data_IF_253492677916
#
_entry.id   IF_253492677916
#
_cell.length_a   1.000
_cell.length_b   1.000
_cell.length_c   1.000
_cell.angle_alpha   90.00
_cell.angle_beta   90.00
_cell.angle_gamma   90.00
#
_symmetry.space_group_name_H-M   'P 1'
#
loop_
_entity.id
_entity.type
_entity.pdbx_description
1 polymer ?
#
# COMPACT_ATOMS: atom_id res chain seq x y z
N UNK A 1 -26.38 12.58 -3.41
CA UNK A 1 -26.62 12.93 -4.82
C UNK A 1 -27.70 11.88 -4.91
N UNK A 2 -28.64 12.42 -6.16
CA UNK A 2 -29.39 11.21 -6.37
C UNK A 2 -29.10 10.75 -7.80
N UNK A 3 -29.16 9.92 -8.17
CA UNK A 3 -28.80 9.19 -9.87
C UNK A 3 -29.25 10.41 -11.02
N UNK A 4 -30.66 10.91 -10.73
CA UNK A 4 -31.73 11.85 -11.71
C UNK A 4 -30.74 12.53 -12.12
N UNK A 5 -29.84 13.53 -10.85
CA UNK A 5 -28.77 14.55 -10.65
C UNK A 5 -27.37 14.35 -11.87
N UNK A 6 -26.87 12.76 -11.83
CA UNK A 6 -25.99 12.64 -12.65
C UNK A 6 -26.13 12.47 -13.72
N UNK A 7 -27.15 11.59 -14.34
CA UNK A 7 -27.70 11.43 -15.93
C UNK A 7 -28.03 12.80 -16.22
N UNK A 8 -28.33 14.03 -15.17
CA UNK A 8 -28.61 15.32 -16.10
C UNK A 8 -27.61 15.74 -16.75
N UNK A 9 -26.67 15.87 -15.63
CA UNK A 9 -25.06 16.23 -15.60
C UNK A 9 -23.96 15.76 -16.61
N UNK A 10 -24.27 14.47 -16.95
CA UNK A 10 -23.48 13.35 -17.76
C UNK A 10 -24.27 13.93 -19.84
N UNK A 11 -25.33 14.88 -19.21
CA UNK A 11 -25.74 15.22 -20.94
C UNK A 11 -25.23 16.56 -21.20
N UNK A 12 -24.21 17.01 -20.54
CA UNK A 12 -23.58 18.38 -20.67
C UNK A 12 -21.78 18.30 -20.88
N UNK A 13 -21.63 17.03 -21.11
CA UNK A 13 -19.91 16.90 -20.87
C UNK A 13 -19.85 16.24 -22.84
N UNK A 14 -18.68 15.66 -22.86
CA UNK A 14 -18.02 15.14 -24.14
C UNK A 14 -18.78 13.57 -24.32
N UNK A 15 -19.55 13.72 -25.12
CA UNK A 15 -20.08 12.32 -25.66
C UNK A 15 -19.85 10.81 -25.31
N UNK A 16 -17.98 10.69 -25.24
CA UNK A 16 -17.05 9.42 -25.57
C UNK A 16 -16.94 9.69 -23.61
N UNK A 17 -16.98 10.42 -22.93
CA UNK A 17 -16.12 10.79 -22.11
C UNK A 17 -18.39 10.73 -21.05
N UNK A 18 -19.21 10.85 -21.13
CA UNK A 18 -20.57 10.49 -21.06
C UNK A 18 -20.74 8.95 -21.63
N UNK A 19 -20.57 8.50 -21.99
CA UNK A 19 -20.94 7.02 -22.43
C UNK A 19 -19.81 6.12 -21.76
N UNK A 20 -18.81 6.19 -21.23
CA UNK A 20 -17.69 5.37 -20.46
C UNK A 20 -18.93 5.61 -19.20
N UNK A 21 -18.72 6.85 -18.31
CA UNK A 21 -19.49 7.15 -17.07
C UNK A 21 -20.80 6.16 -17.39
N UNK A 22 -21.56 6.35 -18.18
CA UNK A 22 -23.27 5.67 -18.19
C UNK A 22 -22.70 4.03 -18.03
N UNK A 23 -21.53 3.57 -18.84
CA UNK A 23 -21.16 2.03 -18.74
C UNK A 23 -20.61 1.61 -17.73
N UNK A 24 -19.75 2.56 -16.83
CA UNK A 24 -19.62 2.65 -15.17
C UNK A 24 -20.88 1.97 -14.32
N UNK A 25 -21.28 3.39 -14.64
CA UNK A 25 -22.97 3.57 -13.70
C UNK A 25 -23.49 2.20 -13.85
N UNK A 26 -23.80 1.87 -15.27
CA UNK A 26 -24.03 0.25 -15.38
C UNK A 26 -23.50 -0.78 -15.05
N UNK A 27 -22.32 -0.53 -14.19
CA UNK A 27 -21.69 -2.01 -13.73
C UNK A 27 -21.21 -2.18 -14.92
N UNK A 28 -20.86 -1.84 -15.84
CA UNK A 28 -19.93 -2.62 -17.52
C UNK A 28 -18.42 -2.21 -17.00
N UNK A 29 -17.60 -3.46 -17.56
CA UNK A 29 -16.77 -3.41 -17.36
C UNK A 29 -15.59 -2.50 -18.27
N UNK A 30 -15.12 -1.43 -17.68
CA UNK A 30 -14.62 -0.44 -18.25
C UNK A 30 -13.06 -0.89 -18.98
N UNK A 31 -12.84 -0.81 -20.38
CA UNK A 31 -11.82 -0.91 -20.97
C UNK A 31 -10.60 -0.56 -20.80
N UNK A 32 -9.29 -0.72 -21.09
CA UNK A 32 -7.97 0.30 -21.22
C UNK A 32 -8.29 1.39 -21.87
N UNK A 33 -8.74 1.77 -22.86
CA UNK A 33 -9.20 2.60 -24.12
C UNK A 33 -10.01 4.07 -23.12
N UNK A 34 -11.15 3.52 -22.65
CA UNK A 34 -12.30 4.37 -22.10
C UNK A 34 -11.43 4.86 -20.59
N UNK A 35 -10.92 3.63 -19.94
CA UNK A 35 -9.98 4.07 -18.66
C UNK A 35 -9.38 5.29 -18.94
N UNK A 36 -8.46 5.15 -20.11
CA UNK A 36 -7.86 6.38 -20.33
C UNK A 36 -8.21 7.60 -20.70
N UNK A 37 -9.51 7.60 -21.38
CA UNK A 37 -10.23 8.72 -21.39
C UNK A 37 -10.80 9.56 -20.80
N UNK A 38 -11.15 8.81 -19.51
CA UNK A 38 -11.24 9.16 -18.26
C UNK A 38 -10.13 10.35 -17.33
N UNK A 39 -8.98 10.19 -17.80
CA UNK A 39 -7.74 10.92 -17.26
C UNK A 39 -7.73 11.87 -18.19
N UNK A 40 -8.55 12.33 -19.40
CA UNK A 40 -8.36 13.65 -20.12
C UNK A 40 -9.26 14.29 -19.55
N UNK A 41 -10.58 13.84 -18.97
CA UNK A 41 -11.76 14.76 -17.92
C UNK A 41 -11.68 16.13 -17.31
N UNK A 42 -12.06 17.22 -18.07
CA UNK A 42 -11.63 19.01 -17.67
C UNK A 42 -13.23 19.10 -17.25
N UNK A 43 -12.81 20.22 -16.29
CA UNK A 43 -14.08 21.17 -15.63
C UNK A 43 -14.79 20.35 -14.91
N UNK A 44 -16.70 20.19 -15.96
CA UNK A 44 -17.55 19.61 -15.08
C UNK A 44 -17.07 18.04 -15.22
N UNK A 45 -16.55 17.54 -16.13
CA UNK A 45 -16.61 16.33 -16.38
C UNK A 45 -15.31 15.37 -15.50
N UNK A 46 -14.69 16.20 -15.22
CA UNK A 46 -13.50 15.84 -13.83
C UNK A 46 -14.16 15.76 -12.92
N UNK A 47 -15.04 16.66 -12.13
CA UNK A 47 -16.37 16.30 -11.09
C UNK A 47 -17.11 15.15 -11.42
N UNK A 48 -17.53 14.59 -12.99
CA UNK A 48 -18.31 13.81 -12.74
C UNK A 48 -17.58 12.01 -12.73
N UNK A 49 -16.58 12.05 -13.24
CA UNK A 49 -15.43 11.44 -12.70
C UNK A 49 -15.49 10.66 -11.48
N UNK A 50 -15.27 11.22 -10.64
CA UNK A 50 -15.38 11.84 -9.11
C UNK A 50 -16.43 11.35 -8.49
N UNK A 51 -17.92 12.15 -8.81
CA UNK A 51 -18.96 11.47 -8.23
C UNK A 51 -19.44 10.29 -9.09
N UNK A 52 -19.30 10.04 -9.98
CA UNK A 52 -19.22 8.63 -11.05
C UNK A 52 -18.72 7.31 -9.73
N UNK A 53 -17.60 7.87 -9.46
CA UNK A 53 -16.80 6.83 -8.35
C UNK A 53 -17.01 6.41 -7.19
N UNK A 54 -17.33 7.92 -6.70
CA UNK A 54 -18.17 8.00 -5.01
C UNK A 54 -19.60 6.93 -5.20
N UNK A 55 -20.51 7.42 -6.15
CA UNK A 55 -21.62 6.37 -6.23
C UNK A 55 -21.42 5.13 -6.38
N UNK A 56 -20.17 4.74 -7.27
CA UNK A 56 -20.03 3.24 -7.13
C UNK A 56 -19.18 2.59 -6.04
N UNK A 57 -18.88 3.37 -5.16
CA UNK A 57 -18.12 3.22 -3.48
C UNK A 57 -19.67 2.99 -3.35
N UNK A 58 -20.48 4.07 -3.02
CA UNK A 58 -21.54 4.20 -2.11
C UNK A 58 -22.41 2.65 -2.47
N UNK A 59 -22.51 1.93 -3.82
CA UNK A 59 -23.15 0.95 -4.05
C UNK A 59 -22.45 -0.43 -3.09
N UNK A 60 -21.58 -0.14 -3.27
CA UNK A 60 -20.33 -1.08 -2.84
C UNK A 60 -20.21 -1.40 -1.70
N UNK A 61 -19.92 -0.68 -0.90
CA UNK A 61 -19.62 -0.62 0.49
C UNK A 61 -20.14 0.44 1.57
N UNK A 62 -21.25 1.18 1.38
CA UNK A 62 -21.86 1.96 1.65
C UNK A 62 -21.14 3.02 1.99
N UNK A 63 -21.42 4.26 3.36
CA UNK A 63 -20.77 5.19 4.11
C UNK A 63 -19.98 4.02 4.77
N UNK A 64 -19.66 3.33 4.76
CA UNK A 64 -18.18 2.45 5.65
C UNK A 64 -17.19 3.59 5.63
N UNK A 65 -16.21 3.59 5.95
CA UNK A 65 -14.85 4.20 5.79
C UNK A 65 -13.91 3.47 7.21
N UNK A 66 -13.23 2.16 6.42
CA UNK A 66 -12.41 1.74 7.35
C UNK A 66 -10.95 1.80 7.53
N UNK A 67 -10.78 1.56 8.53
CA UNK A 67 -8.78 1.54 9.11
C UNK A 67 -8.78 0.26 10.02
N UNK A 68 -7.44 0.33 10.19
CA UNK A 68 -6.70 -1.06 10.91
C UNK A 68 -5.97 -0.73 11.85
N UNK A 69 -5.87 -0.89 13.07
CA UNK A 69 -4.75 -0.57 13.83
C UNK A 69 -3.89 -1.33 13.98
N UNK A 70 -2.76 -0.79 13.23
CA UNK A 70 -1.56 -1.66 12.77
C UNK A 70 0.10 -0.98 13.40
N UNK A 71 0.87 -1.72 12.96
CA UNK A 71 2.38 -1.14 12.89
C UNK A 71 3.58 -1.52 12.09
N UNK A 72 4.23 -0.93 11.50
CA UNK A 72 5.18 -1.39 10.62
C UNK A 72 6.40 -1.87 11.30
N UNK A 73 6.89 -2.68 10.57
CA UNK A 73 8.08 -3.34 11.36
C UNK A 73 9.22 -3.09 9.89
N UNK A 74 9.93 -2.68 9.89
CA UNK A 74 10.83 -2.47 8.81
C UNK A 74 12.43 -2.77 9.41
N UNK A 75 12.08 -4.09 9.80
CA UNK A 75 13.83 -4.56 10.31
C UNK A 75 15.05 -4.36 10.36
N UNK A 76 14.93 -4.00 8.80
CA UNK A 76 16.57 -3.67 8.09
C UNK A 76 16.13 -2.44 6.81
N UNK A 77 17.02 -1.33 7.12
CA UNK A 77 17.39 -0.92 5.49
C UNK A 77 18.00 -1.03 4.70
N UNK A 78 19.11 -2.58 4.90
CA UNK A 78 20.12 -2.93 4.10
C UNK A 78 19.73 -3.67 2.72
N UNK A 79 19.39 -3.61 1.60
CA UNK A 79 19.42 -3.71 0.68
C UNK A 79 20.18 -4.02 -0.69
N UNK A 80 20.23 -5.57 -1.28
CA UNK A 80 21.11 -5.51 -2.40
C UNK A 80 20.53 -4.99 -3.96
N UNK A 81 19.33 -4.48 -3.65
CA UNK A 81 18.78 -3.65 -4.76
C UNK A 81 18.95 -2.28 -4.56
N UNK A 82 18.56 -1.41 -5.46
CA UNK A 82 19.28 -0.18 -5.97
C UNK A 82 17.96 0.41 -6.88
N UNK A 83 17.10 0.41 -5.99
CA UNK A 83 15.58 1.04 -6.56
C UNK A 83 15.86 2.62 -7.08
N UNK A 84 15.68 3.07 -8.09
CA UNK A 84 15.61 4.58 -7.76
C UNK A 84 14.90 5.57 -7.28
N UNK A 85 13.81 4.91 -7.09
CA UNK A 85 12.85 5.74 -5.89
C UNK A 85 13.21 5.35 -4.38
N UNK A 86 13.42 4.30 -3.96
CA UNK A 86 13.54 4.04 -2.87
C UNK A 86 14.51 4.74 -2.18
N UNK A 87 14.38 5.65 -1.02
CA UNK A 87 14.78 6.43 -0.42
C UNK A 87 15.24 5.76 1.15
N UNK A 88 14.74 4.87 1.18
CA UNK A 88 15.21 4.23 2.61
C UNK A 88 16.69 3.01 2.61
N UNK A 89 16.10 2.53 0.91
CA UNK A 89 17.30 1.49 1.26
C UNK A 89 18.90 1.75 1.51
N UNK A 90 19.54 0.93 2.34
CA UNK A 90 21.01 1.79 2.89
C UNK A 90 22.12 0.40 1.89
N UNK A 91 22.87 0.63 0.82
CA UNK A 91 24.35 -0.17 0.63
C UNK A 91 24.74 -1.13 1.76
N UNK A 92 24.80 -2.09 2.34
CA UNK A 92 25.63 -2.80 2.88
C UNK A 92 27.03 -2.28 3.55
N UNK A 93 27.52 -1.49 2.91
CA UNK A 93 28.67 -0.98 3.22
C UNK A 93 28.46 0.62 3.80
N UNK A 94 27.69 1.01 3.84
CA UNK A 94 27.07 2.62 4.40
C UNK A 94 26.98 2.42 5.95
N UNK A 95 27.27 3.40 6.67
CA UNK A 95 27.78 3.63 8.08
C UNK A 95 25.77 3.24 8.56
N UNK A 96 24.78 4.04 7.59
CA UNK A 96 23.39 4.38 8.13
C UNK A 96 22.34 2.70 8.24
N UNK A 97 23.51 1.63 7.87
CA UNK A 97 22.66 0.43 7.37
C UNK A 97 22.31 -0.10 8.91
N UNK A 98 21.19 -0.47 9.22
CA UNK A 98 20.67 -0.99 10.63
C UNK A 98 20.48 -2.49 10.54
N UNK A 99 20.18 -3.34 11.49
CA UNK A 99 19.36 -4.57 11.26
C UNK A 99 19.10 -4.88 12.52
N UNK A 100 17.77 -5.00 13.08
CA UNK A 100 17.06 -5.37 14.27
C UNK A 100 17.24 -6.86 14.90
N UNK A 101 17.63 -7.31 15.90
CA UNK A 101 17.44 -8.44 16.00
C UNK A 101 16.32 -9.26 16.71
N UNK A 102 16.29 -10.40 16.36
CA UNK A 102 14.70 -10.84 16.04
C UNK A 102 13.82 -10.66 17.64
N UNK A 103 14.46 -10.10 18.67
CA UNK A 103 13.90 -9.96 20.01
C UNK A 103 13.43 -8.33 20.15
N UNK A 104 14.02 -7.48 19.38
CA UNK A 104 13.53 -5.79 19.20
C UNK A 104 12.36 -6.18 18.21
N UNK A 105 12.22 -6.83 17.11
CA UNK A 105 11.17 -7.10 16.26
C UNK A 105 9.99 -7.79 17.18
N UNK A 106 10.57 -8.40 18.14
CA UNK A 106 9.07 -9.00 18.84
C UNK A 106 8.86 -8.57 19.45
N UNK A 107 9.51 -7.41 20.67
CA UNK A 107 9.00 -6.74 21.64
C UNK A 107 8.56 -5.02 20.51
N UNK A 108 8.52 -4.99 19.72
CA UNK A 108 8.00 -3.77 18.71
C UNK A 108 6.34 -4.62 18.41
N UNK A 109 6.25 -5.53 18.10
CA UNK A 109 5.08 -6.43 18.09
C UNK A 109 4.33 -6.49 19.34
N UNK A 110 4.66 -6.99 20.28
CA UNK A 110 4.18 -6.57 21.63
C UNK A 110 3.53 -5.44 22.26
N UNK A 111 4.22 -4.01 21.99
CA UNK A 111 4.08 -3.06 22.38
C UNK A 111 3.29 -2.50 21.57
N UNK A 112 3.09 -2.65 19.89
CA UNK A 112 1.37 -2.44 19.19
C UNK A 112 0.59 -3.20 19.45
N UNK A 113 0.37 -4.93 19.71
CA UNK A 113 -0.36 -5.58 20.41
C UNK A 113 -1.24 -4.93 21.18
N UNK A 114 -0.53 -4.26 22.82
CA UNK A 114 -1.07 -3.52 24.09
C UNK A 114 -1.44 -2.24 23.95
N UNK A 115 -1.18 -1.49 22.61
CA UNK A 115 -2.24 -0.25 22.11
C UNK A 115 -3.18 -1.13 21.07
N UNK A 116 -3.08 -2.10 21.10
CA UNK A 116 -4.82 -2.32 20.60
C UNK A 116 -4.42 -2.81 19.03
N UNK A 117 -3.43 -3.22 18.76
CA UNK A 117 -2.83 -3.45 17.43
C UNK A 117 -3.71 -4.85 16.60
N UNK A 118 -4.66 -5.17 16.00
CA UNK A 118 -4.59 -5.91 15.35
C UNK A 118 -3.62 -6.92 14.07
N UNK A 119 -3.18 -6.26 13.86
CA UNK A 119 -1.57 -6.20 13.14
C UNK A 119 -0.33 -5.89 12.85
N UNK A 120 0.98 -6.81 12.49
CA UNK A 120 1.87 -6.36 12.38
C UNK A 120 2.50 -6.11 10.80
N UNK A 121 2.69 -5.09 10.06
CA UNK A 121 3.40 -5.29 9.31
C UNK A 121 4.79 -4.87 8.89
N UNK A 122 5.32 -6.50 8.14
CA UNK A 122 6.92 -7.09 8.22
C UNK A 122 7.04 -6.76 6.76
N UNK A 123 8.12 -5.53 6.84
CA UNK A 123 8.59 -5.66 4.88
C UNK A 123 10.39 -4.52 5.47
N UNK A 124 11.08 -5.17 4.83
CA UNK A 124 12.45 -4.87 4.99
C UNK A 124 13.24 -4.95 3.95
N UNK A 125 14.52 -4.14 3.71
CA UNK A 125 15.42 -4.16 2.50
C UNK A 125 16.16 -5.81 2.69
N UNK A 126 16.76 -6.00 1.65
CA UNK A 126 17.13 -7.35 1.38
C UNK A 126 19.07 -7.65 1.64
N UNK A 127 18.88 -8.10 2.67
CA UNK A 127 20.21 -8.13 3.33
C UNK A 127 21.36 -8.89 2.35
N UNK A 128 22.46 -8.72 1.89
CA UNK A 128 23.55 -10.02 1.86
C UNK A 128 23.45 -11.20 2.96
N UNK A 129 23.79 -12.25 2.31
CA UNK A 129 23.82 -13.30 2.57
C UNK A 129 22.53 -13.31 4.05
N UNK A 130 21.97 -13.11 3.92
CA UNK A 130 20.30 -13.29 4.73
C UNK A 130 20.47 -15.13 4.82
N UNK A 131 20.51 -15.65 6.56
CA UNK A 131 19.88 -16.89 6.73
C UNK A 131 18.61 -16.72 5.88
N UNK A 132 18.87 -18.24 5.33
CA UNK A 132 17.20 -18.92 4.74
C UNK A 132 16.06 -18.70 5.66
N UNK A 133 16.22 -18.71 6.38
CA UNK A 133 14.75 -18.68 7.75
C UNK A 133 14.66 -17.85 8.62
N UNK A 134 15.19 -16.60 8.16
CA UNK A 134 14.98 -15.26 8.90
C UNK A 134 13.13 -15.33 9.42
N UNK A 135 12.56 -14.99 7.80
CA UNK A 135 11.70 -14.28 8.11
C UNK A 135 10.17 -15.60 8.67
N UNK A 136 11.27 -16.85 8.19
CA UNK A 136 10.08 -17.89 9.24
C UNK A 136 10.38 -17.39 10.85
N UNK A 137 11.46 -17.29 11.07
CA UNK A 137 12.48 -17.56 12.73
C UNK A 137 11.76 -15.99 13.23
N UNK A 138 11.53 -15.12 12.63
CA UNK A 138 10.85 -13.96 12.76
C UNK A 138 9.33 -14.18 13.15
N UNK A 139 8.53 -14.70 12.25
CA UNK A 139 7.36 -15.19 12.21
C UNK A 139 6.66 -16.00 13.39
N UNK A 140 7.77 -17.27 13.77
CA UNK A 140 7.48 -17.60 14.82
C UNK A 140 7.70 -17.30 16.40
N UNK A 141 8.58 -16.57 16.36
CA UNK A 141 9.11 -15.65 17.47
C UNK A 141 7.86 -14.65 17.74
N UNK A 142 7.59 -13.77 17.14
CA UNK A 142 5.92 -12.91 16.95
C UNK A 142 4.70 -13.95 17.36
N UNK A 143 5.05 -15.06 16.72
CA UNK A 143 3.74 -15.85 16.84
C UNK A 143 3.60 -16.66 18.29
N UNK A 144 5.00 -16.76 18.93
CA UNK A 144 5.41 -17.64 20.25
C UNK A 144 4.66 -16.29 21.19
N UNK A 145 4.84 -15.06 21.35
CA UNK A 145 4.46 -14.37 22.12
C UNK A 145 3.57 -13.58 21.95
N UNK A 146 2.81 -13.66 20.87
CA UNK A 146 1.02 -12.88 20.56
C UNK A 146 0.79 -13.61 19.38
N UNK A 147 0.30 -14.91 20.04
CA UNK A 147 -0.44 -16.01 18.88
C UNK A 147 -1.84 -15.32 17.96
N UNK A 148 -2.28 -14.38 18.01
CA UNK A 148 -3.66 -13.67 17.77
C UNK A 148 -3.28 -12.55 16.37
N UNK A 149 -1.85 -12.00 16.91
CA UNK A 149 -1.75 -11.01 16.36
C UNK A 149 -1.65 -11.51 14.72
N UNK A 150 -2.23 -10.87 13.94
CA UNK A 150 -2.17 -10.93 11.68
C UNK A 150 -0.94 -10.14 12.07
N UNK A 151 0.14 -11.42 11.12
CA UNK A 151 1.29 -10.92 10.10
C UNK A 151 0.66 -10.73 8.73
N UNK A 152 0.94 -9.27 8.79
CA UNK A 152 0.96 -8.92 7.27
C UNK A 152 2.63 -8.92 6.81
N UNK A 153 2.48 -10.08 6.03
CA UNK A 153 4.32 -10.11 5.37
C UNK A 153 4.60 -10.97 4.94
N UNK A 154 5.29 -11.25 4.09
CA UNK A 154 6.77 -10.14 3.13
C UNK A 154 6.02 -9.26 1.79
N UNK A 155 7.00 -8.62 1.17
CA UNK A 155 6.51 -8.05 -0.12
C UNK A 155 6.85 -9.68 -1.23
N UNK A 156 6.37 -9.82 -2.43
CA UNK A 156 7.13 -10.37 -3.65
C UNK A 156 8.16 -10.17 -3.85
N UNK A 157 8.90 -9.59 -3.74
CA UNK A 157 10.42 -9.46 -3.82
C UNK A 157 11.40 -10.30 -2.97
N UNK A 158 10.45 -10.38 -1.38
CA UNK A 158 11.17 -10.63 -0.02
C UNK A 158 10.83 -12.43 -0.64
N UNK A 159 9.52 -12.62 -0.74
CA UNK A 159 9.30 -13.91 -0.58
C UNK A 159 10.26 -14.83 -2.25
N UNK A 160 10.65 -13.97 -2.96
CA UNK A 160 11.41 -14.42 -4.21
C UNK A 160 12.91 -14.60 -3.37
N UNK A 161 13.39 -13.40 -2.96
CA UNK A 161 14.87 -13.56 -2.22
C UNK A 161 14.97 -14.72 -1.14
N UNK A 162 13.97 -14.97 -0.62
CA UNK A 162 13.95 -16.20 0.83
C UNK A 162 13.52 -17.31 -0.20
N UNK A 163 12.71 -17.58 -1.41
CA UNK A 163 12.88 -18.95 -1.98
C UNK A 163 14.17 -19.05 -2.82
N UNK A 164 14.63 -18.41 -3.16
CA UNK A 164 16.00 -18.07 -3.70
C UNK A 164 17.31 -18.47 -2.93
N UNK A 165 17.43 -18.11 -1.50
CA UNK A 165 18.00 -18.35 -0.68
C UNK A 165 18.28 -19.45 0.11
N UNK A 166 16.84 -20.47 0.48
CA UNK A 166 16.50 -21.85 0.63
C UNK A 166 16.48 -22.73 -0.17
N UNK A 167 16.86 -22.61 -1.51
CA UNK A 167 17.36 -23.47 -2.92
C UNK A 167 16.03 -24.26 -3.06
N UNK A 168 14.70 -23.43 -2.56
CA UNK A 168 13.37 -24.12 -2.95
C UNK A 168 12.64 -23.33 -3.74
N UNK A 169 11.22 -23.71 -4.03
CA UNK A 169 10.33 -23.09 -5.34
C UNK A 169 9.50 -22.29 -4.26
N UNK A 170 8.85 -21.31 -5.13
CA UNK A 170 8.23 -19.89 -4.21
C UNK A 170 6.65 -20.62 -4.02
N UNK A 171 6.36 -21.49 -3.50
CA UNK A 171 5.11 -22.58 -3.64
C UNK A 171 5.29 -22.93 -2.00
N UNK A 172 6.62 -23.52 -2.50
CA UNK A 172 7.51 -24.24 -0.80
C UNK A 172 7.57 -23.57 0.13
N UNK A 173 8.25 -22.25 -0.36
CA UNK A 173 8.93 -21.09 0.59
C UNK A 173 7.68 -20.53 1.12
N UNK A 174 6.34 -19.94 0.12
CA UNK A 174 5.55 -19.85 1.06
C UNK A 174 4.16 -20.77 1.36
N UNK A 175 4.56 -21.72 1.41
CA UNK A 175 3.76 -22.73 2.12
C UNK A 175 4.83 -22.77 3.54
N UNK A 176 5.76 -22.60 3.98
CA UNK A 176 7.03 -22.33 5.10
C UNK A 176 6.43 -21.39 5.86
N UNK A 177 6.38 -20.04 5.08
CA UNK A 177 5.92 -18.90 5.64
C UNK A 177 4.21 -18.98 6.37
N UNK A 178 3.46 -19.85 5.66
CA UNK A 178 2.27 -19.94 5.99
C UNK A 178 2.06 -20.39 7.25
N UNK A 179 3.04 -21.71 7.42
CA UNK A 179 3.22 -22.71 8.74
C UNK A 179 4.21 -21.85 9.76
N UNK A 180 4.67 -20.72 9.29
CA UNK A 180 5.45 -19.88 10.68
C UNK A 180 4.74 -18.61 11.19
N UNK A 181 3.16 -18.97 10.21
CA UNK A 181 2.37 -17.70 10.98
C UNK A 181 2.30 -16.46 10.24
N UNK A 182 2.96 -16.33 8.89
CA UNK A 182 2.17 -15.43 8.06
C UNK A 182 0.28 -15.44 7.61
N UNK A 183 0.06 -14.60 7.51
CA UNK A 183 -1.40 -14.28 7.29
C UNK A 183 -2.17 -13.99 6.18
N UNK A 184 -1.13 -12.64 5.58
CA UNK A 184 -1.30 -12.21 4.15
C UNK A 184 0.24 -11.90 3.68
N UNK A 185 -0.13 -11.15 2.69
CA UNK A 185 1.47 -10.35 1.60
C UNK A 185 0.40 -8.84 1.54
N UNK A 186 1.90 -8.29 2.05
CA UNK A 186 1.56 -6.91 0.90
C UNK A 186 1.79 -7.03 -0.65
N UNK A 187 0.86 -6.49 -1.07
CA UNK A 187 1.35 -6.39 -3.01
C UNK A 187 2.39 -5.35 -3.28
N UNK A 188 3.09 -5.10 -2.36
CA UNK A 188 4.32 -3.85 -2.46
C UNK A 188 4.94 -4.39 -3.71
N UNK A 189 6.36 -4.04 -4.21
CA UNK A 189 7.28 -4.47 -5.43
C UNK A 189 6.65 -4.81 -6.90
N UNK A 190 5.45 -4.39 -6.55
CA UNK A 190 4.63 -4.06 -7.63
C UNK A 190 4.67 -2.72 -9.13
N UNK A 191 5.46 -1.62 -7.88
CA UNK A 191 5.06 -0.44 -8.50
C UNK A 191 4.47 -0.01 -9.80
N UNK A 192 4.46 -0.46 -11.16
CA UNK A 192 4.47 -0.61 -12.09
C UNK A 192 4.53 -1.87 -13.14
N UNK A 193 3.53 -2.75 -13.31
CA UNK A 193 3.61 -3.95 -13.99
C UNK A 193 3.47 -3.74 -15.70
N UNK A 194 5.13 -2.92 -15.89
CA UNK A 194 5.22 -3.19 -17.05
C UNK A 194 6.74 -2.91 -17.19
N UNK A 195 7.18 -4.12 -17.71
CA UNK A 195 9.00 -4.80 -17.44
C UNK A 195 9.40 -3.51 -17.87
N UNK A 196 9.36 -2.96 -18.84
CA UNK A 196 10.35 -1.91 -19.50
C UNK A 196 10.41 -0.65 -18.30
N UNK A 197 8.92 -0.11 -17.80
CA UNK A 197 9.29 0.63 -16.67
C UNK A 197 10.22 0.44 -15.96
N UNK A 198 9.79 -1.40 -15.13
CA UNK A 198 10.25 -1.41 -14.13
C UNK A 198 12.22 -1.13 -14.38
N UNK A 199 12.42 -1.77 -15.54
CA UNK A 199 14.33 -1.71 -15.49
C UNK A 199 14.41 -0.04 -15.95
N UNK A 200 13.58 0.58 -15.77
CA UNK A 200 13.98 2.00 -16.09
C UNK A 200 14.15 2.14 -14.46
N UNK A 201 13.27 2.17 -13.61
CA UNK A 201 12.85 2.74 -12.00
C UNK A 201 14.17 1.88 -11.21
N UNK A 202 13.43 0.33 -11.50
CA UNK A 202 14.81 -0.34 -10.36
C UNK A 202 14.78 -2.02 -11.21
N UNK A 203 16.30 -1.37 -11.75
CA UNK A 203 16.74 -2.58 -12.40
C UNK A 203 17.37 -3.82 -11.71
N UNK A 204 17.09 -5.35 -12.11
CA UNK A 204 17.40 -6.39 -11.60
C UNK A 204 16.15 -6.56 -9.99
N UNK A 205 15.89 -5.49 -10.27
CA UNK A 205 14.28 -5.92 -9.16
C UNK A 205 13.44 -7.44 -9.20
N UNK A 206 12.66 -7.88 -8.94
CA UNK A 206 11.34 -8.74 -9.40
C UNK A 206 10.86 -8.46 -10.44
N UNK A 207 10.87 -9.26 -11.49
CA UNK A 207 10.26 -9.44 -12.75
C UNK A 207 8.71 -9.18 -12.75
N UNK A 208 8.03 -8.55 -13.92
CA UNK A 208 6.47 -8.53 -13.69
C UNK A 208 6.01 -10.23 -13.60
N UNK A 209 7.21 -11.18 -14.29
CA UNK A 209 6.24 -12.39 -14.26
C UNK A 209 6.73 -13.12 -12.93
N UNK A 210 7.51 -12.86 -12.69
CA UNK A 210 7.42 -13.60 -10.91
C UNK A 210 7.10 -12.99 -10.10
N UNK A 211 6.65 -11.17 -9.95
CA UNK A 211 5.94 -10.60 -9.09
C UNK A 211 4.21 -11.74 -9.23
N UNK A 212 3.99 -11.90 -10.77
CA UNK A 212 2.72 -12.41 -10.99
C UNK A 212 2.73 -13.51 -10.25
N UNK A 213 3.69 -14.52 -10.60
CA UNK A 213 4.04 -15.83 -9.95
C UNK A 213 3.71 -15.87 -8.63
N UNK A 214 4.80 -15.09 -7.93
CA UNK A 214 4.69 -15.05 -6.00
C UNK A 214 3.01 -14.91 -5.72
N UNK A 215 2.13 -14.01 -6.47
CA UNK A 215 1.26 -13.31 -6.20
C UNK A 215 -0.10 -14.44 -6.27
N UNK A 216 0.11 -15.26 -7.93
CA UNK A 216 -1.03 -16.02 -7.88
C UNK A 216 -0.75 -17.59 -7.07
N UNK A 217 0.68 -17.36 -6.21
CA UNK A 217 0.64 -18.89 -5.85
C UNK A 217 0.45 -18.50 -4.49
N UNK A 218 0.55 -17.10 -3.81
CA UNK A 218 0.15 -16.91 -2.26
C UNK A 218 -1.35 -17.13 -2.64
N UNK A 219 -1.99 -16.56 -3.30
CA UNK A 219 -3.86 -17.17 -3.33
C UNK A 219 -3.95 -18.57 -3.70
N UNK A 220 -3.52 -19.19 -4.47
CA UNK A 220 -3.70 -20.75 -4.54
C UNK A 220 -3.10 -21.70 -3.04
N UNK A 221 -2.57 -21.01 -1.85
CA UNK A 221 -2.17 -21.40 -0.77
C UNK A 221 -3.43 -21.00 -0.07
N UNK A 222 -3.85 -20.15 -0.56
CA UNK A 222 -5.40 -19.51 0.34
C UNK A 222 -4.26 -17.91 1.44
N UNK A 223 -3.68 -17.64 0.57
CA UNK A 223 -3.09 -16.40 1.14
C UNK A 223 -3.16 -15.12 0.64
N UNK A 224 -4.50 -14.49 1.29
CA UNK A 224 -4.76 -12.87 0.31
C UNK A 224 -3.49 -12.32 0.52
N UNK A 225 -3.57 -11.52 -0.75
CA UNK A 225 -2.57 -10.30 -0.37
C UNK A 225 -3.13 -8.94 -1.03
N UNK A 226 -2.71 -7.76 -0.50
CA UNK A 226 -3.22 -6.40 -1.13
C UNK A 226 -2.81 -6.41 -2.41
N UNK A 227 -3.31 -5.33 -2.93
CA UNK A 227 -2.65 -5.13 -4.42
C UNK A 227 -2.05 -3.42 -4.37
N UNK A 228 -1.08 -2.70 -5.13
CA UNK A 228 -0.44 -1.50 -5.29
C UNK A 228 -0.21 -1.24 -6.14
N UNK A 229 0.18 -0.01 -6.81
CA UNK A 229 0.93 0.71 -7.79
C UNK A 229 1.50 1.72 -7.57
N UNK A 230 2.37 2.29 -7.70
CA UNK A 230 3.20 3.40 -7.57
C UNK A 230 3.50 4.46 -8.82
N UNK A 231 2.63 5.76 -8.08
CA UNK A 231 2.66 6.59 -9.44
C UNK A 231 3.01 7.84 -9.00
N UNK A 232 3.20 8.95 -10.42
CA UNK A 232 3.32 10.31 -10.44
C UNK A 232 5.34 10.19 -10.35
N UNK A 233 5.79 9.07 -10.84
CA UNK A 233 7.27 9.45 -11.51
C UNK A 233 7.26 9.95 -12.53
N UNK A 234 7.23 8.56 -13.84
CA UNK A 234 8.24 9.01 -15.71
C UNK A 234 7.08 8.26 -16.02
N UNK A 235 6.07 7.61 -15.38
CA UNK A 235 4.79 6.55 -15.86
C UNK A 235 4.32 7.44 -16.77
N UNK A 236 3.06 7.26 -18.17
CA UNK A 236 2.04 7.71 -18.37
C UNK A 236 0.60 7.05 -17.85
N UNK A 237 -0.30 7.66 -17.62
CA UNK A 237 -1.41 7.45 -17.65
C UNK A 237 -1.76 6.37 -18.51
N UNK A 238 -1.80 5.99 -19.30
CA UNK A 238 -1.63 4.66 -19.82
C UNK A 238 -1.43 3.89 -18.90
N UNK A 239 0.05 3.87 -18.65
CA UNK A 239 0.54 2.71 -18.12
C UNK A 239 0.32 2.49 -16.53
N UNK A 240 -0.73 3.51 -16.09
CA UNK A 240 -1.46 3.18 -15.19
C UNK A 240 -2.62 2.41 -15.30
N UNK A 241 -3.23 2.94 -15.96
CA UNK A 241 -4.41 1.94 -16.78
C UNK A 241 -4.16 0.42 -16.83
N UNK A 242 -2.88 0.19 -17.83
CA UNK A 242 -2.77 -1.15 -17.71
C UNK A 242 -2.54 -1.86 -16.91
N UNK A 243 -1.48 -0.84 -15.44
CA UNK A 243 -1.20 -1.92 -14.79
C UNK A 243 -2.50 -2.01 -14.00
N UNK A 244 -3.70 -1.04 -13.62
CA UNK A 244 -5.14 -1.52 -12.70
C UNK A 244 -5.99 -2.69 -13.74
N UNK A 245 -5.59 -2.74 -15.50
CA UNK A 245 -6.58 -3.84 -15.90
C UNK A 245 -5.47 -5.28 -15.28
N UNK A 246 -4.52 -5.18 -15.32
CA UNK A 246 -3.60 -6.21 -15.01
C UNK A 246 -4.04 -7.12 -13.51
N UNK A 247 -3.95 -5.86 -12.49
CA UNK A 247 -4.31 -6.59 -11.56
C UNK A 247 -6.20 -7.05 -11.37
N UNK A 248 -7.04 -6.21 -12.28
CA UNK A 248 -8.20 -6.82 -12.26
C UNK A 248 -8.15 -8.30 -13.00
N UNK A 249 -7.46 -8.26 -14.27
CA UNK A 249 -7.38 -9.87 -14.90
C UNK A 249 -6.65 -10.89 -13.59
N UNK A 250 -5.43 -10.49 -12.97
CA UNK A 250 -5.24 -11.39 -11.62
C UNK A 250 -6.50 -11.59 -10.83
N UNK A 251 -7.14 -10.48 -10.48
CA UNK A 251 -8.30 -10.88 -9.09
C UNK A 251 -9.36 -11.71 -9.99
N UNK A 252 -9.58 -11.48 -11.43
CA UNK A 252 -10.40 -12.53 -11.53
C UNK A 252 -10.33 -13.91 -11.81
N UNK A 253 -9.15 -13.93 -11.88
CA UNK A 253 -8.82 -15.48 -11.83
C UNK A 253 -8.69 -16.14 -10.24
N UNK A 254 -8.21 -15.24 -9.54
CA UNK A 254 -7.62 -15.62 -8.55
C UNK A 254 -8.51 -15.58 -7.53
N UNK A 255 -9.09 -14.38 -7.09
CA UNK A 255 -10.15 -13.67 -6.06
C UNK A 255 -9.26 -12.97 -4.87
N UNK A 256 -8.14 -13.19 -4.96
CA UNK A 256 -7.39 -13.16 -3.48
C UNK A 256 -6.69 -11.89 -3.62
N UNK A 257 -7.47 -10.82 -4.37
CA UNK A 257 -6.95 -9.50 -3.84
C UNK A 257 -8.07 -9.19 -2.67
N UNK A 258 -7.21 -8.40 -1.22
CA UNK A 258 -8.23 -8.04 -0.60
C UNK A 258 -9.12 -6.27 -0.77
N UNK A 259 -7.53 -5.39 -1.97
CA UNK A 259 -7.39 -3.83 -1.41
C UNK A 259 -6.82 -3.97 -2.61
N UNK A 260 -7.35 -2.32 -3.14
CA UNK A 260 -6.15 -1.99 -4.10
C UNK A 260 -5.50 -0.38 -3.49
N UNK A 261 -3.70 -0.09 -3.42
CA UNK A 261 -3.53 1.05 -2.59
C UNK A 261 -2.60 1.48 -3.74
N UNK A 262 -3.10 2.91 -4.46
CA UNK A 262 -2.56 3.88 -5.01
C UNK A 262 -1.12 4.52 -4.44
N UNK A 263 -0.25 4.55 -4.48
CA UNK A 263 0.63 4.57 -3.70
C UNK A 263 1.26 6.11 -4.58
N UNK A 264 0.85 7.77 -4.12
CA UNK A 264 2.27 8.61 -5.32
C UNK A 264 3.52 8.87 -4.77
N UNK A 265 4.59 8.62 -5.71
CA UNK A 265 5.81 9.12 -5.67
C UNK A 265 6.22 10.02 -4.64
N UNK A 266 7.03 9.34 -3.73
CA UNK A 266 7.83 10.65 -3.35
C UNK A 266 9.18 11.06 -3.29
N UNK A 267 9.15 12.39 -4.19
CA UNK A 267 10.52 12.25 -4.89
C UNK A 267 11.45 13.15 -4.07
N UNK A 268 11.40 13.78 -2.80
CA UNK A 268 12.17 14.64 -2.15
C UNK A 268 13.82 14.15 -1.69
N UNK A 269 13.51 12.66 -0.97
CA UNK A 269 15.08 12.20 -1.05
C UNK A 269 15.30 10.59 -2.02
N UNK A 270 14.48 10.40 -3.12
CA UNK A 270 14.51 9.39 -4.51
C UNK A 270 15.92 9.91 -5.04
N UNK A 271 16.57 8.96 -5.27
CA UNK A 271 17.70 9.13 -5.62
C UNK A 271 17.40 9.33 -7.62
N UNK A 272 16.06 8.42 -7.93
CA UNK A 272 16.42 8.61 -9.62
C UNK A 272 15.69 10.41 -9.64
N UNK A 273 15.24 11.00 -8.89
CA UNK A 273 14.61 12.61 -8.54
C UNK A 273 15.92 13.40 -8.34
N UNK A 274 17.03 12.99 -7.21
CA UNK A 274 17.67 13.75 -6.66
C UNK A 274 18.97 13.98 -7.67
N UNK A 275 19.24 12.59 -8.41
CA UNK A 275 20.17 12.90 -9.43
C UNK A 275 19.94 12.97 -10.96
N UNK A 276 18.47 13.16 -11.23
CA UNK A 276 17.65 13.56 -12.60
C UNK A 276 17.83 12.53 -13.25
N UNK A 277 18.04 11.30 -12.93
CA UNK A 277 18.58 9.91 -13.77
C UNK A 277 17.57 10.15 -14.53
N UNK A 278 16.14 10.19 -15.21
CA UNK A 278 15.11 9.55 -16.20
C UNK A 278 14.90 11.54 -16.46
N UNK A 279 14.42 11.53 -17.89
CA UNK A 279 14.01 12.47 -18.62
C UNK A 279 12.41 12.79 -18.17
N UNK A 280 11.75 13.71 -17.95
CA UNK A 280 10.40 13.90 -17.60
C UNK A 280 10.07 13.66 -15.91
N UNK A 281 11.17 13.11 -14.86
CA UNK A 281 10.73 12.56 -13.64
C UNK A 281 10.16 13.96 -12.99
N UNK A 282 8.89 13.50 -12.69
CA UNK A 282 7.80 14.37 -11.79
C UNK A 282 7.85 14.15 -10.45
N UNK A 283 8.10 14.99 -9.78
CA UNK A 283 7.79 15.24 -7.92
C UNK A 283 6.71 14.95 -7.29
N UNK A 284 6.28 13.65 -8.32
CA UNK A 284 4.97 13.04 -7.42
C UNK A 284 3.85 13.33 -8.41
N UNK A 285 2.66 12.98 -8.25
CA UNK A 285 1.29 13.55 -8.85
C UNK A 285 0.70 14.72 -8.23
N UNK A 286 0.21 15.52 -8.80
CA UNK A 286 -0.29 16.60 -8.44
C UNK A 286 -2.26 16.33 -8.37
N UNK A 287 -2.72 16.97 -7.53
CA UNK A 287 -3.91 17.20 -6.78
C UNK A 287 -5.10 16.19 -7.70
N UNK A 288 -5.19 17.20 -8.78
CA UNK A 288 -5.82 16.33 -9.83
C UNK A 288 -5.78 15.05 -10.21
N UNK A 289 -4.32 14.87 -10.62
CA UNK A 289 -3.89 13.43 -11.18
C UNK A 289 -3.83 12.43 -9.55
N UNK A 290 -3.84 12.82 -8.17
CA UNK A 290 -4.37 12.12 -7.27
C UNK A 290 -5.91 11.83 -7.07
N UNK A 291 -6.43 12.86 -7.36
CA UNK A 291 -8.12 12.20 -7.43
C UNK A 291 -8.37 11.72 -8.50
N UNK A 292 -8.53 11.74 -10.32
CA UNK A 292 -8.53 10.93 -10.74
C UNK A 292 -8.27 9.57 -10.71
N UNK A 293 -6.75 9.12 -10.19
CA UNK A 293 -6.47 7.85 -9.88
C UNK A 293 -7.30 7.00 -9.11
N UNK A 294 -7.26 7.83 -8.01
CA UNK A 294 -8.38 7.01 -7.07
C UNK A 294 -10.33 6.57 -7.75
N UNK A 295 -10.41 7.93 -8.39
CA UNK A 295 -11.76 7.63 -9.19
C UNK A 295 -11.65 6.54 -10.38
N UNK A 296 -10.72 6.85 -10.89
CA UNK A 296 -10.43 5.55 -12.26
C UNK A 296 -10.32 4.11 -11.70
N UNK A 297 -9.36 4.17 -10.47
CA UNK A 297 -8.98 2.79 -9.95
C UNK A 297 -10.83 2.22 -9.63
N UNK A 298 -11.59 2.84 -8.63
CA UNK A 298 -12.65 2.61 -8.36
C UNK A 298 -13.33 2.03 -9.34
N UNK A 299 -13.79 3.08 -10.44
CA UNK A 299 -14.21 2.52 -11.51
C UNK A 299 -13.61 1.41 -12.46
N UNK A 300 -12.78 0.83 -12.67
CA UNK A 300 -12.19 -0.21 -13.56
C UNK A 300 -12.08 -1.16 -12.23
N UNK A 301 -12.05 -1.26 -11.28
CA UNK A 301 -11.74 -2.22 -10.27
C UNK A 301 -13.11 -2.65 -9.08
N UNK A 302 -14.35 -2.08 -9.37
CA UNK A 302 -15.63 -1.72 -8.74
C UNK A 302 -16.19 -3.39 -8.69
N UNK A 303 -16.39 -3.80 -9.85
CA UNK A 303 -16.89 -5.48 -9.74
C UNK A 303 -16.18 -6.45 -9.04
N UNK A 304 -14.53 -6.06 -8.87
CA UNK A 304 -13.80 -7.11 -8.52
C UNK A 304 -13.02 -6.86 -7.18
N UNK A 305 -12.57 -5.67 -6.98
CA UNK A 305 -11.97 -5.06 -5.83
C UNK A 305 -12.36 -4.14 -5.12
N UNK A 306 -13.58 -4.39 -3.97
CA UNK A 306 -14.10 -3.74 -3.25
C UNK A 306 -13.76 -2.47 -2.70
N UNK A 307 -12.10 -2.48 -1.97
CA UNK A 307 -11.83 -1.80 -1.07
C UNK A 307 -10.51 -0.77 -2.04
N UNK A 308 -10.47 0.72 -1.63
CA UNK A 308 -9.38 1.04 -2.45
C UNK A 308 -9.40 2.12 -0.97
N UNK A 309 -7.99 1.97 -0.98
CA UNK A 309 -6.70 2.39 0.57
C UNK A 309 -7.12 3.86 -0.77
N UNK A 310 -6.82 4.94 0.71
CA UNK A 310 -5.67 6.56 0.51
C UNK A 310 -4.55 5.78 1.53
N UNK A 311 -3.57 6.15 0.71
CA UNK A 311 -2.34 6.54 1.64
C UNK A 311 -2.00 7.66 2.60
N UNK A 312 -2.89 7.57 3.34
CA UNK A 312 -2.48 9.41 4.06
C UNK A 312 -1.51 9.69 4.18
N UNK A 313 -0.29 9.33 4.90
CA UNK A 313 1.11 8.76 5.04
C UNK A 313 1.70 9.93 3.84
N UNK A 314 1.10 9.53 2.54
CA UNK A 314 1.35 10.32 1.30
C UNK A 314 0.98 11.39 0.84
N UNK A 315 -0.47 11.26 0.65
CA UNK A 315 -1.43 12.70 0.42
C UNK A 315 -1.69 13.57 1.64
N UNK A 316 -1.62 12.98 2.79
CA UNK A 316 -1.66 14.11 4.05
C UNK A 316 -3.19 13.66 4.30
N UNK A 317 -3.47 14.56 5.21
CA UNK A 317 -5.28 14.08 6.16
C UNK A 317 -6.02 14.92 5.26
N UNK A 318 -5.87 15.80 4.67
CA UNK A 318 -7.04 16.65 4.16
C UNK A 318 -7.44 16.46 2.42
N UNK A 319 -6.24 15.71 1.63
CA UNK A 319 -6.48 15.05 0.79
C UNK A 319 -6.84 13.75 1.09
N UNK A 320 -6.89 12.92 1.73
CA UNK A 320 -7.38 11.32 2.09
C UNK A 320 -8.63 11.92 2.66
N UNK A 321 -9.47 13.02 3.09
CA UNK A 321 -10.97 13.47 3.06
C UNK A 321 -11.33 13.68 1.91
N UNK A 322 -10.50 14.11 0.77
CA UNK A 322 -11.21 14.37 -0.27
C UNK A 322 -11.39 13.01 -0.84
N UNK A 323 -10.24 12.09 -0.77
CA UNK A 323 -10.71 10.68 -1.81
C UNK A 323 -11.63 10.21 -1.32
N UNK A 324 -12.27 10.61 -0.29
CA UNK A 324 -13.42 9.46 0.15
C UNK A 324 -15.01 10.23 -0.32
N UNK A 325 -14.77 11.24 -1.09
CA UNK A 325 -15.55 11.94 -2.17
C UNK A 325 -15.23 11.40 -3.55
N UNK A 326 -14.28 10.39 -3.81
CA UNK A 326 -13.45 10.31 -5.10
C UNK A 326 -13.11 8.94 -4.94
N UNK A 327 -13.91 7.73 -4.50
CA UNK A 327 -14.24 6.23 -4.56
C UNK A 327 -13.16 5.55 -3.64
N UNK A 328 -12.68 6.20 -3.07
CA UNK A 328 -11.55 5.49 -1.88
C UNK A 328 -12.94 5.42 -0.55
N UNK A 329 -12.40 3.87 0.11
CA UNK A 329 -13.55 3.73 1.22
C UNK A 329 -12.49 3.42 2.83
N UNK A 330 -10.67 3.48 2.42
CA UNK A 330 -10.30 2.96 3.73
C UNK A 330 -8.86 3.71 3.66
N UNK A 331 -8.72 4.30 5.31
CA UNK A 331 -7.29 4.75 5.51
C UNK A 331 -6.57 4.59 6.05
N UNK A 332 -6.64 2.88 5.70
CA UNK A 332 -5.35 1.78 5.71
C UNK A 332 -5.10 1.63 7.25
N UNK A 333 -3.79 1.98 7.65
CA UNK A 333 -3.43 1.65 8.85
C UNK A 333 -3.17 2.94 9.90
N UNK A 334 -2.90 2.83 10.84
CA UNK A 334 -2.36 4.03 11.86
C UNK A 334 -0.91 3.98 11.54
N UNK A 335 -0.40 2.90 11.00
CA UNK A 335 0.73 2.61 10.72
C UNK A 335 2.33 3.37 11.71
N UNK A 336 2.12 2.87 13.19
CA UNK A 336 3.11 3.35 14.30
C UNK A 336 4.54 2.79 14.02
N UNK A 337 4.91 3.86 13.20
CA UNK A 337 6.65 3.81 13.28
C UNK A 337 6.72 4.04 11.76
N UNK A 338 5.95 4.48 10.88
CA UNK A 338 6.05 4.42 9.54
C UNK A 338 7.69 5.02 8.87
N UNK A 339 8.36 4.33 8.44
CA UNK A 339 9.74 4.48 8.13
C UNK A 339 9.76 5.11 6.45
N UNK A 340 9.67 3.67 5.89
CA UNK A 340 9.64 3.73 4.64
C UNK A 340 9.33 5.11 3.44
N UNK A 341 8.11 6.05 4.01
CA UNK A 341 7.76 7.21 3.33
C UNK A 341 8.40 8.47 3.93
N UNK A 342 8.56 8.27 5.52
CA UNK A 342 9.35 9.57 5.86
C UNK A 342 10.58 9.38 5.81
N UNK A 343 11.43 8.55 5.24
CA UNK A 343 12.71 8.79 4.79
C UNK A 343 12.96 8.87 3.24
N UNK A 344 11.79 8.72 2.55
CA UNK A 344 11.57 9.50 1.40
C UNK A 344 11.45 11.02 1.17
N UNK A 345 11.16 11.62 2.35
CA UNK A 345 10.86 12.96 2.69
C UNK A 345 9.18 13.18 2.78
N UNK A 346 8.71 12.23 3.17
CA UNK A 346 7.09 12.43 3.35
C UNK A 346 6.74 13.14 4.68
N UNK A 347 6.03 14.42 4.55
CA UNK A 347 5.84 15.12 5.64
C UNK A 347 4.89 15.28 6.57
N UNK A 348 3.78 14.10 6.39
CA UNK A 348 2.92 13.52 7.19
C UNK A 348 2.57 12.91 8.48
N UNK A 349 4.36 12.59 8.90
CA UNK A 349 4.06 11.96 10.19
C UNK A 349 4.43 10.58 10.22
N UNK A 350 4.13 9.72 11.34
CA UNK A 350 4.80 8.26 11.52
C UNK A 350 3.70 7.49 12.17
N UNK A 351 2.81 8.22 12.39
CA UNK A 351 1.56 7.58 13.52
C UNK A 351 0.13 8.34 12.87
N UNK A 352 -0.79 8.01 12.44
CA UNK A 352 -2.05 8.83 12.26
C UNK A 352 -3.20 7.76 13.66
N UNK A 353 -3.73 8.36 14.73
CA UNK A 353 -4.30 8.03 15.81
C UNK A 353 -5.50 7.47 15.62
N UNK A 354 -6.61 6.03 15.63
CA UNK A 354 -7.55 5.89 15.69
C UNK A 354 -8.35 7.00 15.82
N UNK A 355 -8.56 7.91 17.31
CA UNK A 355 -9.63 8.86 17.18
C UNK A 355 -9.34 9.93 16.15
N UNK A 356 -7.91 9.91 15.57
CA UNK A 356 -8.05 11.42 14.60
C UNK A 356 -8.65 10.64 13.40
N UNK A 357 -8.80 9.15 12.85
CA UNK A 357 -9.21 8.54 11.83
C UNK A 357 -10.69 8.77 11.89
N UNK A 358 -10.97 8.98 12.70
CA UNK A 358 -12.74 8.75 13.36
C UNK A 358 -13.36 10.28 12.67
N UNK A 359 -12.70 10.77 13.63
CA UNK A 359 -13.01 12.77 13.65
C UNK A 359 -12.56 12.88 11.90
N UNK A 360 -11.93 12.27 10.99
CA UNK A 360 -11.58 12.56 9.85
C UNK A 360 -12.97 11.88 8.78
N UNK A 361 -13.52 11.38 9.14
CA UNK A 361 -14.48 10.30 8.30
C UNK A 361 -15.94 11.18 8.89
N UNK A 362 -15.75 11.45 10.21
CA UNK A 362 -17.26 12.09 10.63
C UNK A 362 -17.08 13.79 9.93
N UNK A 363 -16.03 13.95 10.12
CA UNK A 363 -16.53 15.23 9.37
C UNK A 363 -16.93 15.58 7.78
N UNK A 364 -16.60 14.36 7.41
CA UNK A 364 -17.17 14.36 5.89
C UNK A 364 -18.65 13.52 5.67
N UNK A 365 -19.03 13.15 7.15
CA UNK A 365 -20.38 12.76 6.86
C UNK A 365 -20.89 11.16 6.52
N UNK A 366 -19.44 10.47 6.81
CA UNK A 366 -19.11 8.69 6.76
C UNK A 366 -19.12 8.26 8.09
N UNK A 367 -19.04 6.62 8.11
CA UNK A 367 -19.24 6.41 9.29
C UNK A 367 -17.59 5.32 9.42
N UNK A 368 -16.94 5.62 10.63
CA UNK A 368 -15.69 5.11 10.32
C UNK A 368 -16.17 3.42 11.34
N UNK A 369 -14.96 2.84 10.85
CA UNK A 369 -15.13 1.30 11.45
C UNK A 369 -13.34 0.91 11.38
N UNK A 370 -13.17 0.13 12.44
CA UNK A 370 -11.99 -0.55 12.44
C UNK A 370 -12.05 -1.89 12.02
N UNK A 371 -11.86 -2.80 11.13
CA UNK A 371 -11.52 -4.11 10.46
C UNK A 371 -10.08 -4.32 10.87
N UNK A 372 -10.51 -5.82 10.66
CA UNK A 372 -9.30 -7.36 10.06
C UNK A 372 -8.69 -6.56 9.24
N UNK A 373 -7.00 -7.13 8.98
CA UNK A 373 -6.61 -6.99 7.60
C UNK A 373 -7.12 -7.83 6.67
N UNK A 374 -7.98 -8.32 6.94
CA UNK A 374 -9.24 -9.33 5.59
C UNK A 374 -10.40 -8.42 5.32
N UNK A 375 -10.57 -7.56 5.67
CA UNK A 375 -11.94 -6.03 5.93
C UNK A 375 -13.09 -7.03 6.85
N UNK A 376 -13.05 -7.42 7.74
CA UNK A 376 -13.80 -7.95 8.81
C UNK A 376 -14.25 -6.36 9.26
N UNK A 377 -14.92 -6.27 9.94
CA UNK A 377 -14.96 -4.86 10.75
C UNK A 377 -15.54 -5.78 11.89
N UNK A 378 -14.31 -5.07 12.38
CA UNK A 378 -14.33 -5.33 14.15
C UNK A 378 -14.90 -4.39 15.01
N UNK A 379 -15.24 -3.12 14.37
CA UNK A 379 -15.89 -2.34 15.47
C UNK A 379 -16.91 -1.07 14.86
N UNK A 380 -17.20 -0.71 14.58
CA UNK A 380 -18.62 0.57 14.20
C UNK A 380 -18.55 2.07 15.07
N UNK A 381 -18.22 2.89 14.98
CA UNK A 381 -17.94 4.08 15.94
C UNK A 381 -19.55 4.81 15.78
N UNK A 382 -20.33 4.88 16.23
CA UNK A 382 -21.90 6.12 16.17
C UNK A 382 -21.30 7.41 16.80
N UNK A 383 -19.72 6.97 18.30
CA UNK A 383 -19.56 8.49 18.76
C UNK A 383 -17.95 7.93 19.01
N UNK A 384 -17.39 8.98 19.56
CA UNK A 384 -16.10 9.21 19.79
C UNK A 384 -15.89 8.19 20.98
N UNK A 385 -15.02 7.62 20.71
CA UNK A 385 -14.20 6.28 21.98
C UNK A 385 -12.60 6.56 22.45
N UNK A 386 -12.03 6.08 23.26
CA UNK A 386 -10.82 6.71 23.08
C UNK A 386 -9.94 5.09 23.86
N UNK A 387 -9.44 4.46 22.66
CA UNK A 387 -8.75 3.57 21.95
C UNK A 387 -6.91 3.85 22.92
N UNK A 388 -6.28 2.52 23.39
CA UNK A 388 -5.32 3.13 23.93
C UNK A 388 -4.07 3.92 23.49
N UNK A 389 -4.08 3.51 22.01
CA UNK A 389 -3.24 4.44 20.98
C UNK A 389 -3.74 5.78 21.18
N UNK A 390 -4.67 6.28 21.44
CA UNK A 390 -4.70 7.96 21.76
C UNK A 390 -4.09 8.33 22.47
N UNK A 391 -3.77 7.82 23.40
CA UNK A 391 -3.44 8.12 25.03
C UNK A 391 -1.79 8.89 24.07
N UNK A 392 -1.18 8.00 23.54
CA UNK A 392 0.57 7.68 22.84
C UNK A 392 0.90 8.75 22.68
N UNK A 393 2.28 9.55 22.77
CA UNK A 393 3.13 10.65 22.24
C UNK A 393 3.35 9.73 21.01
N UNK A 394 3.25 10.78 20.21
CA UNK A 394 3.64 9.89 18.77
C UNK A 394 4.60 10.03 18.65
N UNK A 395 5.45 10.48 19.36
CA UNK A 395 6.83 10.45 19.43
C UNK A 395 7.49 9.64 20.10
N UNK A 396 7.14 8.42 21.12
CA UNK A 396 7.40 7.62 21.96
C UNK A 396 8.14 6.03 20.73
N UNK A 397 7.32 6.21 19.87
CA UNK A 397 8.49 4.99 18.83
C UNK A 397 9.68 5.30 18.40
N UNK A 398 10.20 6.20 18.47
CA UNK A 398 10.99 6.77 17.38
C UNK A 398 10.72 7.50 16.27
N UNK A 399 12.01 7.64 15.64
CA UNK A 399 12.11 8.35 14.37
C UNK A 399 13.27 6.90 13.14
N UNK A 400 13.12 6.67 12.20
CA UNK A 400 13.87 6.53 11.32
C UNK A 400 15.09 7.03 11.79
N UNK A 401 15.32 8.49 12.14
CA UNK A 401 16.54 9.02 12.12
C UNK A 401 17.44 8.62 12.88
N UNK A 402 16.63 8.32 14.10
CA UNK A 402 17.00 7.94 15.48
C UNK A 402 17.49 6.76 15.29
N UNK A 403 16.64 5.79 14.70
CA UNK A 403 16.88 4.44 14.64
C UNK A 403 18.27 3.91 13.92
N UNK A 404 18.58 5.09 12.78
CA UNK A 404 19.78 4.21 12.43
C UNK A 404 20.93 4.86 13.11
N UNK A 405 21.19 5.50 14.31
CA UNK A 405 22.19 6.08 14.77
C UNK A 405 22.05 5.11 15.87
N UNK A 406 21.40 4.19 16.38
CA UNK A 406 21.38 3.17 17.32
C UNK A 406 22.59 2.30 17.16
N UNK A 407 23.45 2.21 17.70
CA UNK A 407 24.87 1.37 17.70
C UNK A 407 24.42 0.06 17.97
N UNK A 408 23.70 -0.33 18.77
CA UNK A 408 23.18 -1.58 18.96
C UNK A 408 22.41 -2.16 17.59
N UNK A 409 22.05 -1.82 17.11
CA UNK A 409 21.60 -2.13 15.91
C UNK A 409 22.02 -1.89 14.02
N UNK A 410 23.28 -1.39 14.53
CA UNK A 410 23.88 -1.00 13.44
C UNK A 410 24.28 -2.32 12.75
N UNK A 411 24.21 -2.66 11.00
CA UNK A 411 24.24 -3.57 10.45
C UNK A 411 26.30 -4.12 10.19
N UNK A 412 26.04 -5.05 11.37
CA UNK A 412 27.73 -5.63 11.04
C UNK A 412 27.46 -6.28 9.68
N UNK A 413 28.36 -6.08 8.33
CA UNK A 413 29.04 -6.63 7.16
C UNK A 413 29.05 -8.44 7.97
N UNK A 414 29.09 -9.31 7.60
CA UNK A 414 29.66 -10.42 8.27
C UNK A 414 31.04 -10.66 7.17
N UNK A 415 31.24 -9.61 5.98
CA UNK A 415 32.39 -10.44 5.03
C UNK A 415 33.29 -8.87 5.53
N UNK A 416 33.52 -8.59 6.51
CA UNK A 416 34.45 -7.43 7.39
C UNK A 416 34.89 -7.66 8.33
N UNK A 417 34.67 -9.42 9.40
CA UNK A 417 34.78 -9.71 10.54
C UNK A 417 36.14 -10.74 10.12
#
# INVERSE_FOLDING_TARGET
MNIESIDSLLKHVDPVLSNVLNNALSEKEISVNDASELYKAQGIGFHLVGMVADELRRRRVGDIVTYVVNRNINFTNVCIKQCGFCAFSRDFREEEGYFLPTEEIVRRAKEAYNLGATEVCIQAGLPPDMNSNLYEDVCKAIKTEIPNIHIHGFSPEEVLYGAIRSDVSIREYLSRLKDAGVNTLPGTAAEILDQKMRDKISPGRITVKDWEEVIKTAHSLGINTTSTMMYGHIESTEDRVKHIAKLREIQKETGGFTEFVPLNFIAEEAPMYKHNIHEGIRHGANANDVMLTHAVSRIMLNNYINNIQMSWVKEGQKMSQLLLSWGANDFGGTLMNESISTSAGAQHGQLLKPNQIRQLVWEVGKIPAERSTKYEILRKFDADTNDALDNVDSNQFGSYFELIKINEFKYKNPRRG
#
